data_IF_564127023479
#
_entry.id   IF_564127023479
#
_cell.length_a   1.000
_cell.length_b   1.000
_cell.length_c   1.000
_cell.angle_alpha   90.00
_cell.angle_beta   90.00
_cell.angle_gamma   90.00
#
_symmetry.space_group_name_H-M   'P 1'
#
loop_
_entity.id
_entity.type
_entity.pdbx_description
1 polymer ?
#
# COMPACT_ATOMS: atom_id res chain seq x y z
N UNK A 1 -0.62 -24.91 -9.74
CA UNK A 1 -1.52 -25.04 -10.76
C UNK A 1 -2.95 -24.11 -10.27
N UNK A 2 -3.54 -24.32 -9.22
CA UNK A 2 -4.75 -23.60 -8.44
C UNK A 2 -4.02 -22.26 -8.38
N UNK A 3 -3.23 -22.12 -7.88
CA UNK A 3 -2.67 -20.39 -7.51
C UNK A 3 -2.43 -19.83 -8.37
N UNK A 4 -2.20 -20.54 -9.86
CA UNK A 4 -1.43 -19.14 -11.08
C UNK A 4 -2.88 -19.13 -12.01
N UNK A 5 -3.98 -20.14 -11.68
CA UNK A 5 -5.69 -20.17 -12.21
C UNK A 5 -5.84 -18.76 -11.19
N UNK A 6 -5.94 -18.94 -10.24
CA UNK A 6 -6.76 -18.11 -9.24
C UNK A 6 -6.35 -16.45 -9.65
N UNK A 7 -4.85 -16.47 -9.68
CA UNK A 7 -4.20 -15.30 -9.88
C UNK A 7 -4.19 -14.66 -10.67
N UNK A 8 -4.33 -15.13 -12.23
CA UNK A 8 -4.82 -14.58 -13.83
C UNK A 8 -6.10 -14.62 -13.70
N UNK A 9 -7.12 -15.37 -13.40
CA UNK A 9 -8.78 -15.12 -13.25
C UNK A 9 -9.21 -13.77 -12.53
N UNK A 10 -8.18 -13.38 -11.52
CA UNK A 10 -8.31 -12.26 -11.06
C UNK A 10 -8.11 -10.72 -11.29
N UNK A 11 -7.00 -10.75 -12.01
CA UNK A 11 -5.87 -10.25 -12.58
C UNK A 11 -6.80 -10.05 -14.30
N UNK A 12 -7.37 -10.90 -14.67
CA UNK A 12 -8.13 -11.00 -15.98
C UNK A 12 -9.54 -9.83 -15.78
N UNK A 13 -9.97 -10.23 -14.76
CA UNK A 13 -11.14 -9.72 -13.88
C UNK A 13 -10.88 -8.23 -13.68
N UNK A 14 -10.21 -7.99 -13.17
CA UNK A 14 -9.87 -6.41 -12.97
C UNK A 14 -9.66 -6.01 -13.78
N UNK A 15 -8.66 -6.40 -14.76
CA UNK A 15 -8.45 -5.51 -16.34
C UNK A 15 -9.54 -5.08 -16.53
N UNK A 16 -10.48 -6.34 -16.93
CA UNK A 16 -11.45 -6.56 -18.32
C UNK A 16 -12.79 -5.57 -17.63
N UNK A 17 -12.83 -5.40 -16.34
CA UNK A 17 -13.77 -5.09 -15.32
C UNK A 17 -13.56 -3.01 -15.63
N UNK A 18 -12.20 -2.82 -15.75
CA UNK A 18 -11.57 -1.23 -15.44
C UNK A 18 -11.43 -1.34 -17.20
N UNK A 19 -11.64 -1.91 -18.03
CA UNK A 19 -11.57 -1.63 -19.30
C UNK A 19 -13.33 -1.35 -19.79
N UNK A 20 -14.27 -2.32 -19.05
CA UNK A 20 -15.40 -2.23 -19.76
C UNK A 20 -16.17 -0.72 -19.26
N UNK A 21 -15.45 -0.79 -18.37
CA UNK A 21 -16.25 0.45 -17.02
C UNK A 21 -15.82 2.04 -17.76
N UNK A 22 -14.52 1.85 -18.70
CA UNK A 22 -13.71 2.93 -18.53
C UNK A 22 -13.59 2.83 -20.28
N UNK A 23 -14.32 2.35 -21.06
CA UNK A 23 -14.20 2.14 -23.09
C UNK A 23 -14.82 3.22 -23.61
N UNK A 24 -15.88 4.68 -22.69
CA UNK A 24 -16.31 5.26 -23.55
C UNK A 24 -15.97 6.66 -22.87
N UNK A 25 -14.52 6.66 -22.11
CA UNK A 25 -13.89 7.65 -21.86
C UNK A 25 -12.90 8.09 -22.66
N UNK A 26 -12.83 9.62 -23.21
CA UNK A 26 -12.03 9.72 -23.63
C UNK A 26 -10.59 10.73 -23.27
N UNK A 27 -9.14 9.89 -23.36
CA UNK A 27 -8.21 9.98 -22.82
C UNK A 27 -7.01 11.57 -23.57
N UNK A 28 -8.04 11.81 -24.65
CA UNK A 28 -7.03 13.15 -25.39
C UNK A 28 -6.59 14.23 -24.57
N UNK A 29 -6.88 14.45 -23.67
CA UNK A 29 -6.84 16.19 -22.55
C UNK A 29 -6.01 15.19 -21.64
N UNK A 30 -5.23 16.43 -20.88
CA UNK A 30 -4.44 16.53 -19.98
C UNK A 30 -5.52 16.27 -19.05
N UNK A 31 -6.65 17.01 -18.89
CA UNK A 31 -7.38 16.67 -18.19
C UNK A 31 -8.35 15.16 -17.89
N UNK A 32 -8.65 14.36 -19.22
CA UNK A 32 -8.79 13.05 -18.92
C UNK A 32 -7.69 11.78 -18.71
N UNK A 33 -6.40 12.39 -19.26
CA UNK A 33 -4.95 11.75 -18.39
C UNK A 33 -4.71 11.62 -16.90
N UNK A 34 -5.01 13.05 -16.96
CA UNK A 34 -4.02 13.11 -15.11
C UNK A 34 -5.32 13.38 -14.55
N UNK A 35 -6.53 13.76 -14.68
CA UNK A 35 -7.66 14.14 -13.75
C UNK A 35 -8.84 13.10 -13.65
N UNK A 36 -8.84 12.02 -14.57
CA UNK A 36 -9.68 11.10 -15.03
C UNK A 36 -11.10 11.92 -15.03
N UNK A 37 -10.89 12.93 -15.92
CA UNK A 37 -12.30 14.08 -16.19
C UNK A 37 -12.72 14.34 -14.90
N UNK A 38 -12.10 14.77 -13.60
CA UNK A 38 -12.82 15.17 -12.17
C UNK A 38 -13.81 14.99 -11.76
N UNK A 39 -14.15 13.18 -12.32
CA UNK A 39 -15.08 12.29 -12.13
C UNK A 39 -15.42 11.26 -10.78
N UNK A 40 -14.10 11.28 -9.64
CA UNK A 40 -13.93 10.23 -9.14
C UNK A 40 -14.47 10.67 -7.72
N UNK A 41 -15.27 9.84 -7.35
CA UNK A 41 -16.22 9.89 -6.09
C UNK A 41 -15.22 9.35 -4.58
N UNK A 42 -16.13 9.53 -3.47
CA UNK A 42 -15.09 9.54 -2.29
C UNK A 42 -15.18 7.92 -2.14
N UNK A 43 -15.25 6.86 -2.33
CA UNK A 43 -15.27 5.62 -2.29
C UNK A 43 -14.25 5.04 -2.76
N UNK A 44 -13.76 5.52 -4.74
CA UNK A 44 -13.10 5.46 -5.72
C UNK A 44 -11.66 5.78 -4.72
N UNK A 45 -11.70 7.38 -4.52
CA UNK A 45 -10.59 7.94 -3.91
C UNK A 45 -10.36 7.00 -2.80
N UNK A 46 -11.10 6.91 -1.75
CA UNK A 46 -10.70 5.98 -0.78
C UNK A 46 -10.07 4.62 -0.93
N UNK A 47 -10.63 3.74 -1.95
CA UNK A 47 -9.54 1.87 -1.82
C UNK A 47 -8.66 2.90 -3.01
N UNK A 48 -8.58 3.61 -3.61
CA UNK A 48 -7.00 4.22 -4.55
C UNK A 48 -6.27 4.44 -3.67
N UNK A 49 -6.31 5.28 -2.52
CA UNK A 49 -5.34 5.65 -1.44
C UNK A 49 -4.83 5.15 -0.85
N UNK A 50 -5.79 3.78 -0.56
CA UNK A 50 -5.51 2.67 0.79
C UNK A 50 -4.11 2.02 -0.46
N UNK A 51 -5.00 1.69 -1.34
CA UNK A 51 -3.60 0.42 -2.21
C UNK A 51 -2.60 1.47 -2.68
N UNK A 52 -2.73 2.75 -2.88
CA UNK A 52 -1.09 3.63 -2.85
C UNK A 52 -0.73 3.59 -1.49
N UNK A 53 -1.04 3.57 -0.46
CA UNK A 53 -0.53 4.03 0.22
C UNK A 53 0.17 2.45 1.23
N UNK A 54 -0.56 1.16 0.61
CA UNK A 54 -0.32 0.18 1.20
C UNK A 54 0.34 -0.28 0.53
N UNK A 55 1.46 0.48 -0.33
CA UNK A 55 2.50 -0.22 -1.08
C UNK A 55 2.84 -1.82 -0.94
N UNK A 56 3.76 -2.59 -1.82
CA UNK A 56 4.57 -3.56 -1.33
C UNK A 56 5.73 -3.63 0.24
N UNK A 57 5.85 -2.26 -0.16
CA UNK A 57 7.00 -1.84 0.70
C UNK A 57 6.25 -1.87 2.04
N UNK A 58 5.23 -1.24 2.16
CA UNK A 58 4.54 -1.10 3.51
C UNK A 58 3.71 -2.87 3.81
N UNK A 59 3.33 -3.19 3.20
CA UNK A 59 3.22 -4.83 3.15
C UNK A 59 3.82 -5.48 3.79
N UNK A 60 4.79 -5.65 3.39
CA UNK A 60 6.33 -6.56 3.71
C UNK A 60 7.04 -5.82 4.53
N UNK A 61 7.78 -4.67 4.26
CA UNK A 61 8.93 -4.34 5.21
C UNK A 61 8.03 -3.78 6.44
N UNK A 62 7.06 -3.46 6.44
CA UNK A 62 6.32 -3.10 8.19
C UNK A 62 6.15 -4.60 8.80
N UNK A 63 5.32 -5.67 8.26
CA UNK A 63 5.58 -6.91 8.90
C UNK A 63 6.52 -7.87 9.25
N UNK A 64 7.59 -7.25 8.68
CA UNK A 64 9.55 -7.71 8.52
C UNK A 64 9.62 -6.96 9.65
N UNK A 65 9.27 -5.74 9.82
CA UNK A 65 9.94 -4.62 11.01
C UNK A 65 9.53 -4.72 12.46
N UNK A 66 7.84 -5.33 12.30
CA UNK A 66 7.04 -5.38 13.26
C UNK A 66 7.86 -6.74 14.10
N UNK A 67 7.77 -8.10 12.88
CA UNK A 67 8.28 -8.94 13.76
C UNK A 67 9.48 -9.21 14.28
N UNK A 68 10.25 -8.15 14.33
CA UNK A 68 11.49 -7.88 14.81
C UNK A 68 11.44 -7.23 16.03
N UNK A 69 10.43 -5.67 15.73
CA UNK A 69 10.49 -4.87 16.87
C UNK A 69 8.83 -4.75 17.60
N UNK A 70 8.08 -5.66 16.69
CA UNK A 70 6.33 -5.44 17.69
C UNK A 70 5.73 -4.32 17.44
N UNK A 71 4.76 -3.95 18.18
CA UNK A 71 3.64 -2.98 17.84
C UNK A 71 4.14 -1.61 17.94
N UNK A 72 5.29 -0.90 17.93
CA UNK A 72 6.02 0.05 18.08
C UNK A 72 6.03 0.90 16.80
N UNK A 73 5.79 0.26 15.93
CA UNK A 73 5.64 0.95 14.44
C UNK A 73 4.50 1.08 14.29
N UNK A 74 3.33 1.38 15.48
CA UNK A 74 2.35 1.80 14.93
C UNK A 74 1.83 2.94 14.82
N UNK A 75 2.52 3.91 15.35
CA UNK A 75 2.84 5.43 15.48
C UNK A 75 2.88 5.84 13.81
N UNK A 76 3.48 5.25 12.92
CA UNK A 76 3.05 5.69 11.44
C UNK A 76 1.71 5.39 10.97
N UNK A 77 0.98 4.75 11.36
CA UNK A 77 -0.47 4.56 10.87
C UNK A 77 -1.30 5.46 11.98
N UNK A 78 -1.56 5.23 13.16
CA UNK A 78 -2.25 6.16 13.96
C UNK A 78 -2.07 7.47 13.51
N UNK A 79 -1.29 8.04 13.40
CA UNK A 79 -0.66 9.61 12.61
C UNK A 79 -1.28 9.98 12.02
N UNK A 80 -1.53 8.72 10.52
CA UNK A 80 -1.55 9.44 9.33
C UNK A 80 -3.25 9.58 9.53
N UNK A 81 -4.21 9.02 10.26
CA UNK A 81 -5.88 9.68 10.58
C UNK A 81 -5.81 10.80 10.90
N UNK A 82 -5.12 11.29 11.49
CA UNK A 82 -5.21 12.89 11.94
C UNK A 82 -4.67 13.82 10.61
N UNK A 83 -3.50 13.55 9.97
CA UNK A 83 -3.07 14.23 8.87
C UNK A 83 -4.01 14.09 7.49
N UNK A 84 -5.04 13.26 7.74
CA UNK A 84 -5.74 13.22 6.90
C UNK A 84 -7.01 13.85 6.60
N UNK A 85 -7.25 13.82 7.94
CA UNK A 85 -8.12 14.80 8.46
C UNK A 85 -7.98 16.48 8.74
N UNK A 86 -6.45 16.68 8.29
CA UNK A 86 -6.31 18.42 8.13
C UNK A 86 -6.28 18.43 6.99
N UNK A 87 -5.64 17.15 6.19
CA UNK A 87 -5.48 17.43 4.36
C UNK A 87 -7.52 17.73 3.68
N UNK A 88 -8.36 17.08 4.41
CA UNK A 88 -9.67 16.95 4.24
C UNK A 88 -10.42 18.54 4.36
N UNK A 89 -9.88 19.15 5.76
CA UNK A 89 -10.53 20.25 5.82
C UNK A 89 -9.44 21.52 5.50
N UNK A 90 -8.71 21.31 5.51
CA UNK A 90 -7.68 22.51 5.14
C UNK A 90 -6.98 22.78 3.09
N UNK A 91 -6.08 21.43 3.21
CA UNK A 91 -5.52 21.61 1.80
C UNK A 91 -6.54 20.89 0.86
N UNK A 92 -7.19 20.06 0.36
CA UNK A 92 -7.84 19.70 -0.52
C UNK A 92 -8.54 20.87 -0.81
N UNK A 93 -9.61 21.58 -0.24
CA UNK A 93 -10.48 22.70 -0.29
C UNK A 93 -9.63 24.23 -1.19
N UNK A 94 -8.52 24.25 -0.84
CA UNK A 94 -7.67 24.63 -1.32
C UNK A 94 -7.16 24.42 -2.36
N UNK A 95 -6.52 23.47 -2.73
CA UNK A 95 -5.90 22.71 -3.75
C UNK A 95 -6.94 22.80 -5.05
N UNK A 96 -8.25 22.25 -4.83
CA UNK A 96 -9.69 22.59 -5.85
C UNK A 96 -10.06 23.79 -5.90
N UNK A 97 -9.86 24.50 -5.19
CA UNK A 97 -10.46 25.83 -5.42
C UNK A 97 -9.49 26.73 -6.30
N UNK A 98 -8.11 26.20 -6.32
CA UNK A 98 -6.94 26.74 -7.23
C UNK A 98 -7.09 26.49 -8.18
N UNK A 99 -8.06 25.09 -8.71
CA UNK A 99 -8.11 24.40 -9.95
C UNK A 99 -6.64 23.99 -10.46
N UNK A 100 -5.85 23.29 -9.58
CA UNK A 100 -4.56 22.48 -9.71
C UNK A 100 -4.28 21.55 -10.51
N UNK A 101 -3.49 21.08 -11.07
CA UNK A 101 -3.22 19.86 -11.70
C UNK A 101 -2.14 19.08 -10.58
N UNK A 102 -1.18 19.98 -10.36
CA UNK A 102 0.29 19.04 -9.42
C UNK A 102 0.67 19.72 -8.20
N UNK A 103 1.26 19.76 -7.29
CA UNK A 103 1.99 20.28 -5.91
C UNK A 103 3.00 20.88 -6.73
N UNK A 104 3.86 20.82 -7.64
CA UNK A 104 5.11 21.69 -8.30
C UNK A 104 4.25 22.84 -8.67
N UNK A 105 2.68 22.32 -9.28
CA UNK A 105 2.00 24.02 -9.72
C UNK A 105 1.65 24.99 -8.09
N UNK A 106 1.39 23.98 -7.54
CA UNK A 106 1.17 24.79 -6.08
C UNK A 106 2.14 26.12 -5.77
N UNK A 107 3.38 25.25 -5.84
CA UNK A 107 4.62 25.97 -5.16
C UNK A 107 4.73 26.80 -6.00
N UNK A 108 4.74 26.93 -7.29
CA UNK A 108 4.76 28.15 -8.50
C UNK A 108 4.21 29.20 -8.16
N UNK A 109 2.87 28.80 -8.06
CA UNK A 109 2.11 29.90 -7.50
C UNK A 109 1.96 31.13 -6.30
N UNK A 110 2.36 30.05 -5.33
CA UNK A 110 2.64 30.57 -3.99
C UNK A 110 3.97 31.02 -3.75
N UNK A 111 4.75 30.51 -4.16
CA UNK A 111 6.56 30.97 -4.45
C UNK A 111 6.94 31.26 -6.06
N UNK A 112 7.52 30.73 -6.74
CA UNK A 112 8.12 30.62 -7.75
C UNK A 112 8.39 29.47 -8.77
N UNK A 113 9.15 30.06 -9.85
CA UNK A 113 9.16 28.52 -11.23
C UNK A 113 10.02 28.10 -10.56
N UNK A 114 11.52 28.77 -9.72
CA UNK A 114 12.70 28.00 -9.72
C UNK A 114 11.92 26.94 -8.16
N UNK A 115 11.45 27.40 -7.18
CA UNK A 115 11.35 26.70 -6.42
C UNK A 115 10.56 25.25 -6.49
N UNK A 116 9.53 25.55 -7.60
CA UNK A 116 9.31 24.22 -8.70
C UNK A 116 9.85 23.38 -9.16
N UNK A 117 10.81 24.06 -9.87
CA UNK A 117 11.55 22.99 -10.34
C UNK A 117 12.37 22.00 -9.70
N UNK A 118 13.28 22.68 -8.78
CA UNK A 118 13.93 22.26 -7.42
C UNK A 118 12.83 20.86 -7.15
N UNK A 119 11.81 21.44 -6.60
CA UNK A 119 11.02 20.31 -5.89
C UNK A 119 10.51 18.64 -6.61
N UNK A 120 9.92 19.61 -7.77
CA UNK A 120 9.71 18.48 -8.70
C UNK A 120 11.01 17.57 -9.34
N UNK A 121 12.16 18.15 -9.40
CA UNK A 121 13.57 17.38 -9.16
C UNK A 121 13.75 16.38 -8.24
N UNK A 122 13.92 16.85 -7.10
CA UNK A 122 13.85 16.17 -6.04
C UNK A 122 12.75 15.03 -5.74
N UNK A 123 11.81 15.50 -6.17
CA UNK A 123 10.49 14.09 -6.22
C UNK A 123 10.56 13.09 -7.13
N UNK A 124 11.14 13.45 -8.56
CA UNK A 124 11.21 12.56 -9.77
C UNK A 124 12.67 11.73 -9.19
N UNK A 125 13.55 12.48 -8.46
CA UNK A 125 15.01 11.66 -8.46
C UNK A 125 14.60 10.75 -7.09
N UNK A 126 13.70 11.09 -5.76
CA UNK A 126 13.17 9.78 -4.85
C UNK A 126 11.99 8.83 -5.63
N UNK A 127 11.56 9.36 -6.43
CA UNK A 127 10.79 8.22 -7.00
C UNK A 127 11.59 7.16 -7.65
N UNK A 128 12.60 7.86 -8.31
CA UNK A 128 13.57 6.55 -9.53
C UNK A 128 14.81 5.71 -8.42
N UNK A 129 15.12 6.87 -7.56
CA UNK A 129 15.88 6.44 -6.78
C UNK A 129 16.00 5.53 -5.45
N UNK A 130 14.83 5.99 -4.60
CA UNK A 130 14.20 4.83 -3.64
C UNK A 130 12.75 4.10 -3.97
N UNK A 131 11.78 5.52 -4.16
CA UNK A 131 10.49 4.09 -4.40
C UNK A 131 10.48 3.10 -5.37
N UNK A 132 10.49 3.54 -6.85
CA UNK A 132 10.62 2.59 -7.52
C UNK A 132 11.17 1.21 -7.19
N UNK A 133 12.78 1.14 -6.83
CA UNK A 133 13.18 0.00 -6.89
C UNK A 133 12.96 -0.64 -5.49
N UNK A 134 12.52 0.13 -4.34
CA UNK A 134 11.83 -0.97 -3.11
C UNK A 134 10.26 -1.92 -3.47
N UNK A 135 9.66 -0.85 -4.25
CA UNK A 135 8.64 -1.63 -4.83
C UNK A 135 8.58 -2.47 -5.89
N UNK A 136 8.94 -2.60 -6.95
CA UNK A 136 9.61 -3.62 -7.54
C UNK A 136 10.47 -5.07 -6.88
N UNK A 137 11.58 -4.32 -5.95
CA UNK A 137 12.10 -5.94 -5.50
C UNK A 137 11.32 -6.25 -4.58
N UNK A 138 10.60 -5.66 -3.44
CA UNK A 138 9.82 -6.53 -2.37
C UNK A 138 8.32 -6.75 -3.21
N UNK A 139 8.03 -6.47 -4.38
CA UNK A 139 7.17 -7.31 -5.19
C UNK A 139 7.37 -8.84 -5.71
N UNK A 140 9.11 -8.30 -6.64
CA UNK A 140 9.20 -9.92 -7.02
C UNK A 140 9.71 -10.64 -5.77
N UNK A 141 10.27 -10.29 -4.76
CA UNK A 141 10.10 -11.29 -3.20
C UNK A 141 8.67 -11.96 -3.38
N UNK A 142 8.01 -11.26 -3.16
CA UNK A 142 6.49 -11.43 -3.11
C UNK A 142 6.17 -13.02 -3.80
N UNK A 143 6.31 -12.19 -5.17
CA UNK A 143 5.60 -13.29 -6.29
C UNK A 143 6.77 -14.52 -6.62
N UNK A 144 8.14 -14.45 -6.54
CA UNK A 144 9.33 -15.36 -5.79
C UNK A 144 8.37 -16.40 -5.21
N UNK A 145 8.63 -16.08 -3.96
CA UNK A 145 8.07 -16.84 -2.84
C UNK A 145 6.96 -17.52 -3.34
N UNK A 146 5.96 -16.84 -3.53
CA UNK A 146 4.38 -17.48 -3.76
C UNK A 146 4.83 -18.69 -4.90
N UNK A 147 4.92 -17.89 -6.13
CA UNK A 147 5.51 -19.34 -7.25
C UNK A 147 6.40 -19.84 -7.33
N UNK A 148 7.07 -19.84 -6.72
CA UNK A 148 8.43 -20.51 -6.76
C UNK A 148 8.92 -20.45 -8.30
N UNK A 149 9.09 -18.75 -8.07
CA UNK A 149 9.82 -18.94 -9.75
C UNK A 149 10.88 -18.90 -10.30
N UNK A 150 11.81 -18.81 -9.50
CA UNK A 150 13.26 -19.85 -9.95
C UNK A 150 13.04 -21.08 -9.60
N UNK A 151 12.10 -21.73 -9.40
CA UNK A 151 11.95 -23.10 -9.19
C UNK A 151 11.64 -23.82 -10.67
N UNK A 152 10.39 -22.99 -11.06
CA UNK A 152 9.84 -23.23 -11.78
C UNK A 152 10.43 -23.46 -13.46
N UNK A 153 11.45 -21.73 -13.22
CA UNK A 153 11.91 -21.90 -14.64
C UNK A 153 13.61 -22.38 -14.49
N UNK A 154 13.99 -23.21 -13.51
CA UNK A 154 15.26 -23.79 -13.10
C UNK A 154 16.15 -22.80 -13.07
N UNK A 155 16.01 -21.94 -12.93
CA UNK A 155 17.31 -20.87 -12.52
C UNK A 155 17.53 -20.49 -11.44
N UNK A 156 18.86 -19.68 -10.88
CA UNK A 156 19.26 -19.68 -9.60
C UNK A 156 17.84 -18.49 -9.08
N UNK A 157 18.05 -18.24 -7.98
CA UNK A 157 16.92 -17.51 -7.43
C UNK A 157 16.94 -15.93 -7.31
N UNK A 158 18.50 -15.59 -7.52
CA UNK A 158 19.12 -14.08 -7.82
C UNK A 158 18.38 -13.98 -9.21
N UNK A 159 18.66 -14.88 -10.74
CA UNK A 159 17.91 -14.73 -11.76
C UNK A 159 16.66 -14.32 -11.94
N UNK A 160 15.84 -15.25 -11.15
CA UNK A 160 14.13 -15.69 -11.12
C UNK A 160 13.67 -14.21 -10.44
N UNK A 161 14.08 -13.28 -9.25
CA UNK A 161 13.89 -12.52 -8.77
C UNK A 161 14.23 -11.29 -10.05
N UNK A 162 15.42 -11.10 -11.13
CA UNK A 162 15.68 -10.16 -11.84
C UNK A 162 14.36 -10.17 -12.83
N UNK A 163 14.19 -11.71 -12.88
CA UNK A 163 12.95 -11.92 -14.30
C UNK A 163 12.01 -11.22 -13.95
N UNK A 164 11.45 -11.87 -12.27
CA UNK A 164 10.19 -10.87 -11.84
C UNK A 164 10.59 -9.16 -11.95
N UNK A 165 11.37 -8.67 -11.41
CA UNK A 165 11.21 -7.68 -11.16
C UNK A 165 11.18 -6.60 -13.10
N UNK A 166 11.66 -7.35 -13.78
CA UNK A 166 11.53 -6.95 -15.25
C UNK A 166 10.12 -7.04 -15.72
N UNK A 167 9.68 -8.32 -15.66
CA UNK A 167 8.48 -8.76 -16.16
C UNK A 167 7.44 -8.05 -15.68
N UNK A 168 7.19 -7.38 -14.02
CA UNK A 168 6.36 -6.79 -13.30
C UNK A 168 6.48 -5.11 -13.64
N UNK A 169 7.55 -4.53 -13.91
CA UNK A 169 8.08 -3.77 -14.42
C UNK A 169 7.57 -3.23 -16.12
N UNK A 170 7.48 -4.40 -16.69
CA UNK A 170 7.12 -4.03 -17.79
C UNK A 170 5.72 -4.28 -18.12
N UNK A 171 5.01 -4.72 -17.34
CA UNK A 171 3.68 -4.95 -17.47
C UNK A 171 3.06 -3.50 -16.51
N UNK A 172 3.45 -3.53 -15.59
CA UNK A 172 3.33 -2.46 -15.22
C UNK A 172 3.45 -0.86 -15.86
N UNK A 173 4.13 -1.02 -16.76
CA UNK A 173 4.77 0.37 -17.34
C UNK A 173 3.45 0.07 -18.71
N UNK A 174 3.50 -0.88 -19.38
CA UNK A 174 1.99 -1.15 -20.17
C UNK A 174 0.45 -0.18 -19.35
N UNK A 175 0.33 -1.18 -18.48
CA UNK A 175 -0.61 -0.95 -17.67
C UNK A 175 -0.85 1.42 -17.54
N UNK A 176 0.30 1.94 -17.02
CA UNK A 176 0.03 2.90 -16.99
C UNK A 176 0.15 3.76 -17.58
N UNK A 177 0.94 3.64 -19.08
CA UNK A 177 1.09 4.57 -20.43
C UNK A 177 -0.35 4.34 -20.79
N UNK A 178 -0.62 3.44 -20.75
CA UNK A 178 -2.10 3.45 -21.68
C UNK A 178 -3.50 3.54 -21.16
N UNK A 179 -3.86 3.17 -19.50
CA UNK A 179 -4.52 3.53 -18.69
C UNK A 179 -5.26 4.76 -18.05
N UNK A 180 -4.06 5.90 -17.74
CA UNK A 180 -4.37 7.10 -17.20
C UNK A 180 -4.87 6.89 -15.94
N UNK A 181 -5.22 8.14 -15.24
CA UNK A 181 -5.64 7.85 -13.85
C UNK A 181 -6.77 7.22 -13.72
N UNK A 182 -7.75 7.66 -14.53
CA UNK A 182 -8.69 6.82 -14.28
C UNK A 182 -9.30 5.33 -14.28
N UNK A 183 -8.20 4.85 -14.98
CA UNK A 183 -8.23 3.36 -15.02
C UNK A 183 -7.16 3.02 -13.83
N UNK A 184 -6.33 3.67 -13.43
CA UNK A 184 -5.58 3.41 -11.96
C UNK A 184 -6.53 3.28 -11.12
N UNK A 185 -7.14 4.64 -10.79
CA UNK A 185 -8.33 4.57 -9.92
C UNK A 185 -8.98 3.54 -9.68
N UNK A 186 -9.66 3.65 -10.45
CA UNK A 186 -10.62 2.22 -10.62
C UNK A 186 -10.49 0.74 -10.33
N UNK A 187 -9.08 0.40 -11.08
CA UNK A 187 -8.35 -0.79 -10.81
C UNK A 187 -8.08 -0.88 -9.04
N UNK A 188 -7.43 0.48 -8.85
CA UNK A 188 -6.42 0.11 -7.31
C UNK A 188 -7.92 0.33 -6.12
N UNK A 189 -9.12 0.81 -6.49
CA UNK A 189 -10.28 0.65 -5.93
C UNK A 189 -10.59 -0.70 -5.26
N UNK A 190 -10.35 -1.58 -6.51
CA UNK A 190 -10.89 -3.19 -6.29
C UNK A 190 -9.39 -4.07 -5.57
N UNK A 191 -8.33 -3.23 -6.16
CA UNK A 191 -7.57 -4.93 -5.33
C UNK A 191 -7.42 -3.25 -4.23
N UNK A 192 -7.66 -2.45 -3.61
CA UNK A 192 -7.33 -2.01 -1.86
C UNK A 192 -8.49 -2.60 -1.13
N UNK A 193 -10.07 -2.72 -1.50
CA UNK A 193 -10.44 -3.25 -0.66
C UNK A 193 -10.45 -4.78 -0.74
N UNK A 194 -9.94 -5.33 -1.91
CA UNK A 194 -9.27 -6.61 -1.95
C UNK A 194 -8.39 -6.78 -1.13
N UNK A 195 -7.18 -6.01 -1.07
CA UNK A 195 -6.09 -5.95 -0.07
C UNK A 195 -6.86 -5.92 1.32
N UNK A 196 -8.08 -4.72 1.73
CA UNK A 196 -8.75 -4.85 3.01
C UNK A 196 -8.97 -6.06 3.67
N UNK A 197 -9.67 -6.58 2.84
CA UNK A 197 -10.50 -7.87 2.57
C UNK A 197 -9.64 -9.07 3.04
N UNK A 198 -8.55 -9.43 1.82
CA UNK A 198 -7.63 -10.58 2.35
C UNK A 198 -6.82 -9.96 2.90
N UNK A 199 -5.95 -8.60 3.38
CA UNK A 199 -5.41 -8.56 4.52
C UNK A 199 -5.12 -8.87 6.00
N UNK A 200 -7.16 -8.48 6.34
CA UNK A 200 -7.62 -8.70 7.33
C UNK A 200 -7.57 -10.19 7.42
N UNK A 201 -8.04 -11.00 6.35
CA UNK A 201 -8.15 -12.41 6.76
C UNK A 201 -7.56 -13.30 6.69
N UNK A 202 -6.12 -12.78 6.34
CA UNK A 202 -4.36 -13.06 6.92
C UNK A 202 -4.59 -13.28 8.44
N UNK A 203 -4.25 -12.81 9.42
CA UNK A 203 -4.16 -12.91 10.70
C UNK A 203 -5.61 -13.39 11.26
N UNK A 204 -6.82 -13.53 10.92
CA UNK A 204 -8.08 -13.86 11.63
C UNK A 204 -7.95 -15.44 11.40
N UNK A 205 -7.41 -15.88 9.86
CA UNK A 205 -7.22 -17.31 10.09
C UNK A 205 -5.91 -17.85 10.62
N UNK A 206 -4.88 -16.56 11.01
CA UNK A 206 -3.60 -17.56 11.48
C UNK A 206 -4.29 -16.95 13.30
N UNK A 207 -4.91 -16.63 13.88
CA UNK A 207 -5.11 -16.81 14.81
C UNK A 207 -6.64 -17.32 15.02
N UNK A 208 -7.42 -18.10 14.34
CA UNK A 208 -8.20 -18.70 14.31
C UNK A 208 -7.65 -20.24 14.33
N UNK A 209 -6.23 -20.54 13.97
CA UNK A 209 -5.29 -21.76 13.84
C UNK A 209 -4.66 -21.61 15.31
N UNK A 210 -4.03 -20.82 15.40
CA UNK A 210 -3.49 -20.79 16.95
C UNK A 210 -4.49 -21.16 17.98
N UNK A 211 -5.68 -20.42 17.99
CA UNK A 211 -6.55 -20.66 19.37
C UNK A 211 -7.75 -21.80 18.66
N UNK A 212 -7.24 -22.85 18.45
CA UNK A 212 -8.17 -24.60 18.09
C UNK A 212 -9.37 -23.76 17.54
N UNK A 213 -9.55 -22.66 17.00
CA UNK A 213 -11.03 -22.43 16.40
C UNK A 213 -11.87 -20.95 17.00
N UNK A 214 -10.65 -20.39 17.71
CA UNK A 214 -11.35 -18.96 18.25
C UNK A 214 -10.08 -18.07 18.55
N UNK A 215 -9.98 -17.06 17.29
CA UNK A 215 -10.01 -15.96 17.29
C UNK A 215 -8.65 -15.36 18.50
N UNK A 216 -9.90 -15.17 19.23
CA UNK A 216 -10.00 -14.18 20.85
C UNK A 216 -8.55 -15.50 21.25
N UNK A 217 -8.80 -16.36 21.82
CA UNK A 217 -7.78 -17.69 22.04
C UNK A 217 -6.37 -17.69 21.98
N UNK A 218 -6.78 -17.62 20.74
CA UNK A 218 -5.14 -17.33 19.48
C UNK A 218 -4.82 -15.95 19.72
N UNK A 219 -5.31 -14.62 19.96
CA UNK A 219 -4.65 -13.41 20.19
C UNK A 219 -4.28 -13.94 21.61
N UNK A 220 -4.85 -14.33 22.71
CA UNK A 220 -4.15 -14.23 24.02
C UNK A 220 -2.86 -15.26 24.26
N UNK A 221 -3.08 -16.14 23.15
CA UNK A 221 -1.74 -17.25 23.51
C UNK A 221 -0.22 -16.57 22.38
N UNK A 222 -0.95 -15.53 21.52
CA UNK A 222 0.17 -14.74 20.76
C UNK A 222 0.55 -13.69 21.90
N UNK A 223 -0.20 -13.25 22.57
CA UNK A 223 -0.46 -12.10 22.99
C UNK A 223 0.83 -12.48 24.41
N UNK A 224 0.88 -13.75 25.28
CA UNK A 224 1.38 -14.05 26.47
C UNK A 224 2.69 -14.92 26.31
N UNK A 225 2.78 -14.95 24.58
CA UNK A 225 4.19 -15.57 24.12
C UNK A 225 5.06 -14.77 23.97
N UNK A 226 4.46 -13.50 23.55
CA UNK A 226 5.40 -12.38 23.23
C UNK A 226 4.87 -10.49 23.64
N UNK A 227 4.78 -10.82 25.57
CA UNK A 227 4.01 -9.06 25.56
C UNK A 227 4.53 -8.67 24.93
N UNK A 228 5.77 -8.34 25.14
CA UNK A 228 7.23 -6.67 24.81
C UNK A 228 6.54 -6.70 23.65
N UNK A 229 6.24 -7.39 22.55
CA UNK A 229 5.79 -7.21 21.20
C UNK A 229 4.59 -6.39 20.91
N UNK A 230 4.21 -6.26 21.82
CA UNK A 230 2.64 -5.57 22.12
C UNK A 230 3.29 -3.99 23.07
N UNK A 231 4.16 -3.68 23.29
CA UNK A 231 4.26 -2.43 23.74
C UNK A 231 4.11 -1.30 22.28
N UNK A 232 3.24 -0.24 22.78
CA UNK A 232 3.16 0.44 21.43
C UNK A 232 3.98 2.05 21.68
N UNK A 233 4.67 1.79 23.16
CA UNK A 233 5.47 2.86 23.31
C UNK A 233 6.73 2.71 23.15
N UNK A 234 7.30 2.98 22.16
CA UNK A 234 8.64 3.37 21.99
C UNK A 234 10.29 3.23 22.63
N UNK A 235 10.68 2.65 23.60
CA UNK A 235 12.01 3.35 24.82
C UNK A 235 12.88 4.20 23.81
N UNK A 236 14.12 5.23 24.02
CA UNK A 236 14.87 6.18 23.51
C UNK A 236 15.56 5.72 23.07
N UNK A 237 16.07 4.10 22.67
CA UNK A 237 17.10 3.32 22.06
C UNK A 237 16.33 2.49 20.69
N UNK A 238 14.61 2.48 21.00
CA UNK A 238 14.15 1.76 19.71
C UNK A 238 13.84 2.59 18.74
N UNK A 239 13.69 1.46 17.49
CA UNK A 239 13.95 2.35 15.81
C UNK A 239 12.27 3.10 15.80
N UNK A 240 11.67 3.51 16.91
CA UNK A 240 10.79 4.63 16.93
C UNK A 240 10.20 4.84 18.05
N UNK A 241 11.29 5.91 18.75
CA UNK A 241 11.05 6.56 20.31
C UNK A 241 9.56 7.11 20.21
N UNK A 242 9.05 7.24 21.24
CA UNK A 242 8.16 8.00 20.98
C UNK A 242 7.83 9.26 21.16
N UNK A 243 8.96 9.86 21.61
CA UNK A 243 9.14 11.35 21.00
C UNK A 243 9.13 11.82 19.99
N UNK A 244 9.14 11.12 18.77
CA UNK A 244 9.78 10.95 17.36
C UNK A 244 8.19 11.05 17.15
N UNK A 245 7.01 10.93 17.65
CA UNK A 245 5.48 11.56 17.31
C UNK A 245 5.36 12.85 16.78
N UNK A 246 6.29 13.32 17.92
CA UNK A 246 5.89 15.20 18.03
C UNK A 246 6.47 15.55 17.23
N UNK A 247 7.50 15.18 16.63
CA UNK A 247 8.66 15.77 16.35
C UNK A 247 8.61 15.60 14.46
N UNK A 248 9.46 14.66 13.89
CA UNK A 248 9.20 14.24 12.50
C UNK A 248 8.38 13.52 12.01
N UNK A 249 7.79 13.00 12.74
CA UNK A 249 6.51 11.60 12.35
C UNK A 249 5.55 12.59 11.63
N UNK A 250 4.98 13.57 12.81
CA UNK A 250 3.60 14.53 12.63
C UNK A 250 3.77 15.20 11.22
N UNK A 251 5.05 15.86 11.27
CA UNK A 251 5.79 16.61 9.81
C UNK A 251 5.47 15.87 8.55
N UNK A 252 6.18 14.35 8.72
CA UNK A 252 6.14 13.89 7.62
C UNK A 252 4.91 13.10 7.04
N UNK A 253 3.73 13.39 7.97
CA UNK A 253 2.62 12.59 7.83
C UNK A 253 1.63 13.87 7.27
N UNK A 254 1.39 14.97 7.53
CA UNK A 254 1.36 16.34 7.04
C UNK A 254 1.42 16.25 5.79
N UNK A 255 3.18 15.89 5.21
CA UNK A 255 3.51 16.27 4.17
C UNK A 255 2.91 14.94 3.01
N UNK A 256 3.15 14.17 3.54
CA UNK A 256 2.46 12.69 3.12
C UNK A 256 1.07 12.40 2.31
N UNK A 257 0.02 12.82 3.17
CA UNK A 257 -1.17 12.81 3.39
C UNK A 257 -1.57 14.13 2.31
N UNK A 258 -0.91 15.33 2.35
CA UNK A 258 -1.10 16.90 2.20
C UNK A 258 -0.56 16.87 0.66
N UNK A 259 0.24 16.81 0.69
CA UNK A 259 1.36 17.52 -0.32
C UNK A 259 2.31 16.58 -1.46
N UNK A 260 2.21 14.81 -1.14
CA UNK A 260 2.49 14.17 -2.36
C UNK A 260 1.84 13.92 -3.21
N UNK A 261 2.13 13.59 -4.34
CA UNK A 261 1.74 14.16 -5.22
C UNK A 261 1.30 12.73 -5.78
N UNK A 262 1.51 11.45 -5.54
CA UNK A 262 0.76 10.04 -6.04
C UNK A 262 -0.34 10.09 -4.68
N UNK A 263 -0.49 10.45 -3.86
CA UNK A 263 -1.69 11.02 -3.19
C UNK A 263 -2.63 11.74 -3.11
N UNK A 264 -2.60 12.85 -2.98
CA UNK A 264 -3.54 13.89 -3.40
C UNK A 264 -3.49 14.19 -5.06
N UNK A 265 -3.34 13.47 -5.69
CA UNK A 265 -3.39 13.31 -7.22
C UNK A 265 -4.99 12.77 -7.20
N UNK A 266 -5.21 11.86 -6.79
CA UNK A 266 -7.06 10.75 -6.41
C UNK A 266 -7.98 12.29 -5.82
N UNK A 267 -7.39 12.88 -4.70
CA UNK A 267 -8.11 13.87 -4.95
C UNK A 267 -8.50 14.99 -5.59
N UNK A 268 -7.53 15.31 -6.55
CA UNK A 268 -7.56 16.44 -7.34
C UNK A 268 -8.15 15.99 -8.47
N UNK A 269 -8.18 14.73 -8.90
CA UNK A 269 -9.51 14.13 -10.03
C UNK A 269 -10.90 13.65 -9.20
N UNK A 270 -11.17 14.12 -7.88
CA UNK A 270 -12.60 14.10 -7.41
C UNK A 270 -13.67 15.05 -8.48
N UNK A 271 -14.94 14.52 -8.51
CA UNK A 271 -16.07 14.64 -8.88
C UNK A 271 -16.28 17.02 -8.48
N UNK A 272 -16.37 16.79 -7.25
CA UNK A 272 -16.11 18.02 -6.35
C UNK A 272 -15.43 17.86 -4.81
N UNK A 273 -15.77 18.98 -4.15
CA UNK A 273 -15.26 19.34 -2.71
C UNK A 273 -15.82 18.24 -2.18
N UNK A 274 -16.68 17.80 -2.10
CA UNK A 274 -17.64 17.30 -1.19
C UNK A 274 -17.04 15.45 -1.63
N UNK A 275 -17.00 14.73 -2.92
CA UNK A 275 -16.41 13.20 -2.97
C UNK A 275 -15.30 13.66 -2.37
N UNK A 276 -14.03 15.19 -2.50
CA UNK A 276 -12.64 14.62 -2.39
C UNK A 276 -12.83 14.45 -0.74
N UNK A 277 -13.47 15.27 0.01
CA UNK A 277 -13.29 15.23 1.75
C UNK A 277 -13.64 13.60 1.84
N UNK A 278 -15.00 13.64 1.53
CA UNK A 278 -15.37 12.18 1.60
C UNK A 278 -14.28 11.08 1.63
N UNK A 279 -13.63 11.31 0.49
CA UNK A 279 -12.39 9.90 -0.22
C UNK A 279 -11.37 10.53 1.18
N UNK A 280 -11.31 11.30 1.30
CA UNK A 280 -9.77 11.37 2.71
C UNK A 280 -10.28 10.78 3.80
N UNK A 281 -11.81 11.49 4.42
CA UNK A 281 -12.10 10.80 5.53
C UNK A 281 -12.35 9.24 5.56
N UNK A 282 -13.16 8.87 4.73
CA UNK A 282 -12.70 7.26 4.27
C UNK A 282 -11.68 6.36 4.24
N UNK A 283 -10.76 7.01 3.86
CA UNK A 283 -9.57 6.80 3.85
C UNK A 283 -8.90 6.51 5.38
N UNK A 284 -9.12 7.42 6.03
CA UNK A 284 -8.33 8.05 7.36
C UNK A 284 -9.41 6.37 8.50
N UNK A 285 -10.41 6.83 8.04
CA UNK A 285 -11.53 5.70 8.84
C UNK A 285 -10.94 4.22 8.38
N UNK A 286 -10.65 3.64 7.16
CA UNK A 286 -10.05 2.30 6.88
C UNK A 286 -8.79 2.46 7.23
N UNK A 287 -7.88 3.12 7.85
CA UNK A 287 -6.97 3.54 8.50
C UNK A 287 -6.18 2.83 9.21
N UNK A 288 -7.59 2.98 10.38
CA UNK A 288 -7.90 2.07 11.59
C UNK A 288 -7.78 0.44 11.40
N UNK A 289 -8.02 -0.29 10.52
CA UNK A 289 -7.72 -1.67 10.26
C UNK A 289 -6.18 -1.65 9.86
N UNK A 290 -5.34 -0.51 8.93
CA UNK A 290 -4.60 -1.35 8.48
C UNK A 290 -3.17 -1.97 9.45
N UNK A 291 -3.06 -1.58 10.80
CA UNK A 291 -2.40 -1.99 11.73
C UNK A 291 -2.13 -3.98 11.83
N UNK A 292 -3.98 -3.79 11.98
CA UNK A 292 -4.09 -5.60 11.96
C UNK A 292 -3.28 -5.91 10.32
N UNK A 293 -3.31 -5.63 9.33
CA UNK A 293 -2.94 -6.05 7.94
C UNK A 293 -1.20 -5.87 8.07
N UNK A 294 -0.73 -4.54 8.50
CA UNK A 294 0.83 -4.60 8.25
C UNK A 294 1.64 -4.61 9.85
N UNK A 295 0.97 -4.96 10.48
CA UNK A 295 1.58 -5.44 12.33
C UNK A 295 1.46 -6.20 13.09
N UNK A 296 0.43 -7.04 12.89
CA UNK A 296 -0.33 -7.80 13.79
C UNK A 296 0.20 -9.23 12.99
N UNK A 297 0.13 -9.23 11.46
CA UNK A 297 0.79 -10.75 10.57
C UNK A 297 2.30 -10.96 11.00
N UNK A 298 2.83 -9.64 11.52
CA UNK A 298 4.43 -9.81 11.75
C UNK A 298 4.82 -10.22 13.31
N UNK A 299 4.00 -9.72 14.18
CA UNK A 299 3.67 -10.40 15.93
C UNK A 299 3.61 -11.81 15.07
N UNK A 300 2.59 -12.28 14.77
CA UNK A 300 2.18 -13.75 14.44
C UNK A 300 3.10 -14.35 13.85
N UNK A 301 3.97 -14.15 12.99
CA UNK A 301 5.18 -14.59 12.27
C UNK A 301 6.48 -14.71 13.38
N UNK A 302 6.35 -14.17 14.19
CA UNK A 302 6.63 -14.49 15.46
C UNK A 302 6.75 -15.62 16.39
N UNK A 303 5.18 -15.61 16.61
CA UNK A 303 4.90 -16.64 17.53
C UNK A 303 5.28 -18.02 16.10
N UNK A 304 5.10 -18.11 15.11
CA UNK A 304 5.50 -19.45 14.67
C UNK A 304 7.10 -19.79 14.52
N UNK A 305 7.55 -18.60 13.66
CA UNK A 305 8.80 -18.89 13.26
C UNK A 305 10.34 -18.06 14.56
N UNK A 306 9.75 -17.80 15.60
CA UNK A 306 10.92 -17.49 16.46
C UNK A 306 11.42 -16.22 16.27
N UNK A 307 13.27 -16.60 16.43
CA UNK A 307 13.85 -15.24 15.65
C UNK A 307 14.80 -15.96 14.38
N UNK A 308 14.35 -17.16 13.86
CA UNK A 308 14.92 -17.84 12.92
C UNK A 308 15.23 -17.26 11.34
N UNK A 309 14.42 -16.39 11.48
CA UNK A 309 14.70 -15.22 9.63
C UNK A 309 15.01 -13.16 10.42
N UNK A 310 15.37 -13.46 11.01
CA UNK A 310 15.96 -11.88 11.72
C UNK A 310 16.72 -11.17 10.79
N UNK A 311 17.53 -11.90 10.11
CA UNK A 311 18.33 -11.37 9.04
C UNK A 311 17.36 -11.18 7.90
N UNK A 312 16.39 -12.03 7.12
CA UNK A 312 15.97 -12.07 5.99
C UNK A 312 14.41 -11.44 6.39
N UNK A 313 13.81 -10.46 7.29
CA UNK A 313 13.11 -10.36 8.13
C UNK A 313 11.94 -10.05 7.12
N UNK A 314 11.59 -9.54 5.81
CA UNK A 314 11.05 -9.39 4.95
C UNK A 314 10.02 -10.87 4.19
N UNK A 315 11.18 -11.83 4.49
CA UNK A 315 10.27 -12.97 4.13
C UNK A 315 9.25 -13.85 5.15
N UNK A 316 9.18 -12.94 6.24
CA UNK A 316 8.16 -13.17 7.11
C UNK A 316 6.98 -13.15 6.17
N UNK A 317 6.48 -12.44 6.38
CA UNK A 317 4.57 -11.89 5.51
C UNK A 317 4.75 -12.97 4.33
N UNK A 318 5.58 -13.16 3.42
CA UNK A 318 5.16 -14.64 2.05
C UNK A 318 5.37 -15.59 2.99
N UNK A 319 6.08 -16.42 4.17
CA UNK A 319 6.04 -17.28 5.01
C UNK A 319 4.68 -17.62 5.39
N UNK A 320 4.48 -16.43 5.97
CA UNK A 320 2.97 -17.07 7.04
C UNK A 320 1.65 -16.83 5.94
N UNK A 321 1.61 -15.97 4.81
CA UNK A 321 0.82 -16.36 3.79
C UNK A 321 0.62 -18.04 3.34
N UNK A 322 1.72 -18.26 3.00
CA UNK A 322 1.64 -19.82 2.79
C UNK A 322 1.50 -20.79 3.75
N UNK A 323 1.76 -20.61 5.14
CA UNK A 323 1.45 -21.44 6.11
C UNK A 323 -0.03 -21.71 6.37
N UNK A 324 -0.33 -20.04 6.16
CA UNK A 324 -2.55 -19.78 6.76
C UNK A 324 -3.27 -20.00 5.66
N UNK A 325 -2.86 -19.13 4.40
CA UNK A 325 -3.98 -19.30 3.17
C UNK A 325 -4.24 -20.74 2.71
N UNK A 326 -5.20 -21.03 2.70
CA UNK A 326 -5.70 -22.29 1.72
C UNK A 326 -5.20 -21.98 0.23
N UNK A 327 -5.01 -23.13 -0.80
CA UNK A 327 -4.24 -23.13 -1.76
C UNK A 327 -4.60 -22.17 -3.27
N UNK A 328 -5.99 -21.63 -2.67
CA UNK A 328 -7.21 -21.12 -3.87
C UNK A 328 -7.08 -19.40 -3.34
N UNK A 329 -6.70 -19.18 -2.29
CA UNK A 329 -6.68 -17.65 -2.00
C UNK A 329 -5.26 -17.31 -2.36
N UNK A 330 -4.43 -18.16 -2.07
CA UNK A 330 -3.03 -17.49 -2.10
C UNK A 330 -2.87 -17.01 -3.83
N UNK A 331 -3.52 -17.32 -4.34
CA UNK A 331 -3.85 -16.53 -6.04
C UNK A 331 -4.02 -15.60 -6.16
N UNK A 332 -5.42 -15.33 -5.57
CA UNK A 332 -5.86 -14.54 -5.21
C UNK A 332 -5.35 -12.90 -4.43
N UNK A 333 -4.86 -13.38 -3.47
CA UNK A 333 -4.04 -12.11 -2.85
C UNK A 333 -2.89 -11.80 -3.23
N UNK A 334 -2.22 -12.95 -3.85
CA UNK A 334 -1.09 -12.92 -4.48
C UNK A 334 -1.36 -11.37 -6.23
N UNK A 335 -2.39 -11.92 -6.62
CA UNK A 335 -3.12 -11.04 -7.86
C UNK A 335 -3.62 -9.45 -7.42
N UNK A 336 -3.94 -8.91 -5.76
CA UNK A 336 -4.16 -7.99 -5.39
C UNK A 336 -2.95 -7.52 -4.85
N UNK A 337 -1.40 -8.16 -4.53
CA UNK A 337 -0.38 -7.53 -4.05
C UNK A 337 0.02 -7.20 -5.38
N UNK A 338 0.05 -7.68 -6.62
CA UNK A 338 0.37 -7.25 -7.66
C UNK A 338 -0.10 -6.67 -7.86
N UNK A 339 -1.37 -5.69 -7.92
CA UNK A 339 -2.35 -4.57 -8.05
C UNK A 339 -1.33 -3.24 -7.03
N UNK A 340 -0.86 -3.94 -6.44
CA UNK A 340 0.24 -2.49 -5.71
C UNK A 340 1.58 -2.10 -6.69
N UNK A 341 1.52 -2.73 -7.84
CA UNK A 341 3.17 -2.30 -8.51
C UNK A 341 2.68 -1.18 -9.73
#
# INVERSE_FOLDING_TARGET
>A
MYTALTFIGFTLFVAFYSWYKLRKEKLNSKDGYFLGGRSLTGVVIAGSMLLTNISTEHLIGMNGSSYKNGFIIIAWEVTSALALVVAAIYFVPKYLKMGLTTIPEYLEKRFDSTTRTLVALFLMISFIVTLLPIVLYTGAINLESIFNVSEVLEVSKKEGLWITVVAVGILGSIYAIFGGLKAVAVSDTINGYGLLIGGLAIPLIALVSIGDGNPLDGLTKVYNHSPEKFNVIGAKDSVLPFEVLFTGLIINQLYFWSMNQTIIQRALGAKNLVEAQKGLLYTGVLKILVPIIIILPGVIGFYYFGDSMYENQDMIYPELIKKVLPVGLVGIFAAIVMGLF
#
